data_IF_837639547657
#
_entry.id   IF_837639547657
#
_cell.length_a   1.000
_cell.length_b   1.000
_cell.length_c   1.000
_cell.angle_alpha   90.00
_cell.angle_beta   90.00
_cell.angle_gamma   90.00
#
_symmetry.space_group_name_H-M   'P 1'
#
loop_
_entity.id
_entity.type
_entity.pdbx_description
1 polymer ?
#
# COMPACT_ATOMS: atom_id res chain seq x y z
N UNK A 1 42.99 49.60 -57.02
CA UNK A 1 43.86 48.49 -57.70
C UNK A 1 43.17 47.72 -57.82
N UNK A 2 44.11 46.74 -59.14
CA UNK A 2 43.66 45.38 -59.50
C UNK A 2 43.82 44.27 -58.54
N UNK A 3 43.09 43.34 -58.53
CA UNK A 3 43.20 42.52 -59.72
C UNK A 3 41.55 41.80 -59.82
N UNK A 4 40.98 41.40 -60.91
CA UNK A 4 40.18 40.58 -61.23
C UNK A 4 40.50 39.53 -61.70
N UNK A 5 40.24 37.99 -62.12
CA UNK A 5 40.58 36.98 -62.76
C UNK A 5 39.25 35.91 -62.97
N UNK A 6 38.13 35.96 -63.85
CA UNK A 6 37.48 35.00 -64.69
C UNK A 6 38.36 34.14 -65.39
N UNK A 7 37.47 32.89 -65.82
CA UNK A 7 37.78 32.20 -67.08
C UNK A 7 38.14 30.94 -66.72
N UNK A 8 37.94 29.44 -67.35
CA UNK A 8 36.21 29.22 -68.18
C UNK A 8 36.60 27.81 -69.24
N UNK A 9 35.98 26.84 -69.03
CA UNK A 9 35.61 25.89 -69.67
C UNK A 9 36.96 24.53 -69.12
N UNK A 10 36.85 23.08 -69.33
CA UNK A 10 36.31 22.30 -70.56
C UNK A 10 36.53 21.25 -70.55
N UNK A 11 36.27 20.24 -70.87
CA UNK A 11 34.39 19.39 -70.92
C UNK A 11 35.03 17.78 -70.42
N UNK A 12 33.14 17.62 -70.39
CA UNK A 12 32.67 15.92 -70.83
C UNK A 12 33.67 14.62 -70.47
N UNK A 13 32.73 13.48 -69.74
CA UNK A 13 32.75 11.95 -70.06
C UNK A 13 31.89 11.23 -69.06
N UNK A 14 30.28 11.17 -69.43
CA UNK A 14 30.02 9.82 -70.03
C UNK A 14 29.98 8.50 -68.41
N UNK A 15 29.07 8.33 -68.23
CA UNK A 15 27.68 7.16 -67.60
C UNK A 15 28.44 5.82 -66.87
N UNK A 16 28.12 5.92 -65.47
CA UNK A 16 27.01 4.71 -64.96
C UNK A 16 28.61 3.31 -64.79
N UNK A 17 28.90 2.60 -63.80
CA UNK A 17 27.43 2.19 -63.00
C UNK A 17 27.75 1.80 -61.27
N UNK A 18 27.01 1.85 -60.77
CA UNK A 18 26.26 1.24 -59.39
C UNK A 18 27.43 0.71 -58.27
N UNK A 19 26.45 1.25 -57.10
CA UNK A 19 26.61 0.71 -55.96
C UNK A 19 27.85 0.25 -54.78
N UNK A 20 27.48 1.00 -53.83
CA UNK A 20 27.96 0.30 -52.71
C UNK A 20 27.30 1.40 -51.49
N UNK A 21 26.37 0.57 -50.34
CA UNK A 21 25.99 1.56 -49.45
C UNK A 21 26.62 1.92 -48.48
N UNK A 22 26.31 3.31 -47.67
CA UNK A 22 26.23 3.20 -45.77
C UNK A 22 25.24 3.89 -45.73
N UNK A 23 24.98 2.49 -44.50
CA UNK A 23 23.20 3.03 -44.07
C UNK A 23 23.15 3.80 -43.08
N UNK A 24 22.14 4.36 -42.97
CA UNK A 24 21.77 6.00 -42.12
C UNK A 24 20.91 5.43 -40.84
N UNK A 25 21.60 4.63 -39.99
CA UNK A 25 20.49 3.65 -39.56
C UNK A 25 20.25 5.22 -38.37
N UNK A 26 19.20 6.06 -38.24
CA UNK A 26 18.54 6.67 -36.94
C UNK A 26 17.59 6.06 -36.41
N UNK A 27 18.04 5.18 -35.45
CA UNK A 27 17.17 4.48 -34.72
C UNK A 27 16.23 5.48 -33.79
N UNK A 28 14.92 5.56 -34.53
CA UNK A 28 14.29 6.34 -33.88
C UNK A 28 13.50 5.66 -32.23
N UNK A 29 14.30 5.86 -31.08
CA UNK A 29 13.80 5.18 -29.96
C UNK A 29 12.03 5.73 -29.59
N UNK A 30 11.19 4.96 -29.57
CA UNK A 30 9.88 4.57 -29.00
C UNK A 30 9.79 5.70 -27.54
N UNK A 31 9.18 6.34 -27.55
CA UNK A 31 8.85 7.11 -26.34
C UNK A 31 7.49 6.07 -25.92
N UNK A 32 7.76 5.79 -24.50
CA UNK A 32 7.15 5.21 -24.02
C UNK A 32 5.84 5.86 -23.60
N UNK A 33 4.48 5.18 -24.55
CA UNK A 33 3.34 5.67 -24.30
C UNK A 33 2.89 5.52 -22.88
N UNK A 34 2.05 6.39 -22.17
CA UNK A 34 1.47 6.60 -20.81
C UNK A 34 0.17 5.48 -21.01
N UNK A 35 -0.26 4.89 -20.28
CA UNK A 35 -1.29 4.00 -20.17
C UNK A 35 -2.83 4.61 -20.63
N UNK A 36 -3.34 3.88 -21.24
CA UNK A 36 -4.69 4.29 -21.89
C UNK A 36 -5.38 4.46 -20.38
N UNK A 37 -6.41 5.50 -20.49
CA UNK A 37 -7.45 5.17 -19.76
C UNK A 37 -8.49 4.05 -19.49
N UNK A 38 -8.47 3.52 -20.15
CA UNK A 38 -8.83 2.28 -20.51
C UNK A 38 -8.18 0.98 -19.94
N UNK A 39 -7.08 1.03 -20.23
CA UNK A 39 -6.46 0.45 -18.83
C UNK A 39 -6.37 0.40 -17.40
N UNK A 40 -6.17 2.18 -17.24
CA UNK A 40 -6.20 2.39 -15.73
C UNK A 40 -7.38 1.76 -15.32
N UNK A 41 -8.90 1.97 -15.94
CA UNK A 41 -9.99 1.59 -15.91
C UNK A 41 -10.16 -0.04 -15.31
N UNK A 42 -9.70 -0.87 -16.31
CA UNK A 42 -9.23 -2.28 -16.12
C UNK A 42 -8.19 -2.65 -14.81
N UNK A 43 -7.65 -2.34 -14.23
CA UNK A 43 -6.85 -2.20 -13.12
C UNK A 43 -7.50 -1.88 -11.52
N UNK A 44 -8.59 -0.71 -11.97
CA UNK A 44 -9.72 -0.16 -11.00
C UNK A 44 -10.08 -1.18 -10.68
N UNK A 45 -10.97 -1.82 -11.53
CA UNK A 45 -11.73 -3.00 -11.05
C UNK A 45 -11.28 -4.61 -10.72
N UNK A 46 -9.89 -4.29 -11.15
CA UNK A 46 -9.24 -5.90 -10.69
C UNK A 46 -9.12 -5.34 -8.85
N UNK A 47 -8.04 -3.95 -8.88
CA UNK A 47 -7.92 -4.35 -7.58
C UNK A 47 -8.68 -4.11 -6.46
N UNK A 48 -10.21 -3.40 -6.63
CA UNK A 48 -11.10 -3.47 -6.29
C UNK A 48 -12.02 -4.55 -5.65
N UNK A 49 -12.13 -5.69 -7.04
CA UNK A 49 -12.44 -7.03 -6.88
C UNK A 49 -12.02 -7.99 -6.39
N UNK A 50 -10.03 -7.62 -6.72
CA UNK A 50 -9.50 -8.67 -5.60
C UNK A 50 -8.88 -8.61 -4.17
N UNK A 51 -8.78 -7.47 -4.28
CA UNK A 51 -7.46 -6.97 -2.99
C UNK A 51 -8.47 -5.82 -2.50
N UNK A 52 -9.31 -5.73 -2.28
CA UNK A 52 -10.71 -4.87 -1.69
C UNK A 52 -10.46 -3.17 -1.59
N UNK A 53 -9.55 -2.82 -2.55
CA UNK A 53 -8.93 -1.42 -2.79
C UNK A 53 -8.93 -0.68 -4.06
N UNK A 54 -10.01 0.32 -3.68
CA UNK A 54 -9.82 1.40 -4.75
C UNK A 54 -8.79 2.28 -5.00
N UNK A 55 -7.94 1.83 -5.98
CA UNK A 55 -6.80 2.59 -6.16
C UNK A 55 -6.78 4.51 -6.86
N UNK A 56 -6.32 4.73 -5.17
CA UNK A 56 -5.87 5.88 -5.32
C UNK A 56 -5.25 6.53 -6.61
N UNK A 57 -5.19 7.75 -7.05
CA UNK A 57 -4.21 7.87 -8.66
C UNK A 57 -3.28 8.09 -8.97
N UNK A 58 -2.35 8.54 -7.22
CA UNK A 58 -0.85 8.08 -7.17
C UNK A 58 -0.32 6.89 -7.36
N UNK A 59 -0.95 5.95 -6.93
CA UNK A 59 -0.60 4.73 -7.30
C UNK A 59 -0.39 4.19 -8.74
N UNK A 60 -0.82 4.58 -9.85
CA UNK A 60 -0.64 4.86 -11.35
C UNK A 60 0.82 5.66 -11.31
N UNK A 61 0.55 6.19 -11.05
CA UNK A 61 1.75 7.60 -11.12
C UNK A 61 3.05 7.41 -10.46
N UNK A 62 2.88 6.77 -9.62
CA UNK A 62 3.97 6.08 -8.64
C UNK A 62 4.31 5.03 -9.65
N UNK A 63 3.66 4.14 -10.51
CA UNK A 63 4.23 3.03 -11.10
C UNK A 63 5.12 3.44 -12.42
N UNK A 64 4.23 4.09 -13.10
CA UNK A 64 4.89 4.91 -14.47
C UNK A 64 6.31 5.54 -13.69
N UNK A 65 6.37 6.46 -13.25
CA UNK A 65 8.01 6.53 -12.32
C UNK A 65 8.81 5.47 -12.16
N UNK A 66 8.45 4.48 -11.43
CA UNK A 66 9.41 3.43 -10.82
C UNK A 66 9.75 2.27 -12.29
N UNK A 67 8.54 2.49 -13.12
CA UNK A 67 8.94 1.31 -14.82
C UNK A 67 9.93 2.55 -15.84
N UNK A 68 9.75 3.75 -15.99
CA UNK A 68 10.53 4.61 -16.61
C UNK A 68 12.00 4.76 -15.70
N UNK A 69 12.04 4.69 -14.34
CA UNK A 69 13.45 4.68 -13.57
C UNK A 69 14.12 3.39 -13.64
N UNK A 70 13.44 2.01 -13.32
CA UNK A 70 13.54 1.09 -13.81
C UNK A 70 12.50 -0.14 -14.63
N UNK A 71 12.56 -0.27 -15.65
CA UNK A 71 11.96 -1.04 -16.18
C UNK A 71 11.98 -2.68 -16.11
N UNK A 72 13.25 -3.05 -15.92
CA UNK A 72 13.36 -4.44 -15.89
C UNK A 72 13.48 -4.74 -14.14
N UNK A 73 12.81 -4.04 -13.80
CA UNK A 73 12.06 -4.03 -11.98
C UNK A 73 11.79 -2.80 -11.19
N UNK A 74 10.33 -2.57 -12.13
CA UNK A 74 10.10 -1.44 -11.37
C UNK A 74 9.96 -1.33 -9.65
N UNK A 75 9.20 -2.56 -9.02
CA UNK A 75 9.04 -2.54 -7.61
C UNK A 75 10.68 -1.69 -6.87
N UNK A 76 11.76 -2.24 -7.61
CA UNK A 76 13.05 -2.20 -6.91
C UNK A 76 13.44 -1.25 -7.18
N UNK A 77 12.91 -0.07 -8.22
CA UNK A 77 13.65 1.73 -8.63
C UNK A 77 14.14 2.63 -7.57
N UNK A 78 13.35 2.38 -6.23
CA UNK A 78 13.72 3.36 -5.20
C UNK A 78 14.75 2.72 -4.64
N UNK A 79 15.14 1.24 -4.47
CA UNK A 79 15.85 0.90 -3.51
C UNK A 79 17.25 1.39 -3.02
N UNK A 80 17.92 1.66 -4.32
CA UNK A 80 19.52 1.91 -4.36
C UNK A 80 19.48 3.89 -3.98
N UNK A 81 18.35 4.52 -4.18
CA UNK A 81 18.55 5.55 -3.77
C UNK A 81 17.62 5.79 -2.22
N UNK A 82 16.41 5.45 -2.09
CA UNK A 82 15.40 5.57 -1.08
C UNK A 82 15.51 4.70 0.20
N UNK A 83 16.32 3.40 -0.70
CA UNK A 83 16.08 2.26 0.38
C UNK A 83 14.30 1.96 0.62
N UNK A 84 14.07 2.21 -0.40
CA UNK A 84 12.07 1.86 -0.67
C UNK A 84 12.45 0.78 -2.11
N UNK A 85 11.70 -0.20 -1.44
CA UNK A 85 10.91 -1.05 -2.13
C UNK A 85 9.37 -0.82 -2.41
N UNK A 86 8.63 -0.98 -3.71
CA UNK A 86 7.01 -1.10 -3.78
C UNK A 86 6.77 -2.80 -3.33
N UNK A 87 5.36 -2.58 -2.73
CA UNK A 87 4.92 -3.90 -2.96
C UNK A 87 3.25 -4.23 -3.16
N UNK A 88 3.31 -5.20 -2.62
CA UNK A 88 1.11 -5.56 -2.87
C UNK A 88 0.69 -5.35 -4.31
N UNK A 89 -0.12 -4.25 -4.58
CA UNK A 89 -0.61 -4.33 -5.21
C UNK A 89 0.45 -3.64 -6.75
N UNK A 90 1.42 -2.82 -6.28
CA UNK A 90 2.74 -2.98 -7.10
C UNK A 90 3.20 -4.07 -7.45
N UNK A 91 3.44 -5.30 -7.06
CA UNK A 91 3.81 -6.36 -7.46
C UNK A 91 3.12 -6.98 -8.39
N UNK A 92 1.89 -6.74 -8.13
CA UNK A 92 0.69 -7.03 -9.45
C UNK A 92 0.94 -6.18 -10.42
N UNK A 93 1.11 -5.32 -10.26
CA UNK A 93 1.61 -4.31 -11.50
C UNK A 93 2.48 -4.47 -12.41
N UNK A 94 3.99 -5.16 -11.23
CA UNK A 94 4.97 -5.60 -12.02
C UNK A 94 4.94 -7.00 -12.89
N UNK A 95 4.06 -7.59 -12.36
CA UNK A 95 3.64 -8.64 -12.81
C UNK A 95 3.57 -9.16 -14.46
N UNK A 96 3.71 -10.27 -14.81
CA UNK A 96 2.90 -10.63 -16.64
C UNK A 96 1.36 -10.57 -16.62
N UNK A 97 1.19 -11.22 -17.26
CA UNK A 97 -0.06 -11.74 -18.35
C UNK A 97 -1.13 -12.69 -16.65
N UNK A 98 -0.27 -13.21 -16.23
CA UNK A 98 -0.80 -13.72 -15.01
C UNK A 98 0.22 -13.75 -13.56
N UNK A 99 -0.36 -14.51 -13.02
CA UNK A 99 0.14 -15.00 -11.33
C UNK A 99 -0.21 -16.03 -11.00
N UNK A 100 0.39 -16.95 -10.22
CA UNK A 100 0.13 -18.07 -9.33
C UNK A 100 -0.17 -17.39 -8.19
N UNK A 101 -0.91 -18.00 -7.60
CA UNK A 101 -1.09 -17.49 -5.94
C UNK A 101 -1.76 -18.33 -4.92
N UNK A 102 -1.31 -18.75 -4.11
CA UNK A 102 -1.52 -20.20 -3.21
C UNK A 102 -2.47 -19.28 -2.01
N UNK A 103 -2.32 -18.20 -1.46
CA UNK A 103 -3.10 -17.22 -0.81
C UNK A 103 -4.37 -16.02 -1.61
N UNK A 104 -5.12 -15.97 -0.91
CA UNK A 104 -6.11 -14.79 -1.59
C UNK A 104 -5.20 -13.23 -1.96
N UNK A 105 -5.07 -12.77 -3.10
CA UNK A 105 -4.58 -11.32 -3.29
C UNK A 105 -4.81 -10.28 -2.20
N UNK A 106 -5.76 -10.12 -1.60
CA UNK A 106 -6.02 -8.89 -0.24
C UNK A 106 -5.46 -9.53 0.43
N UNK A 107 -4.68 -10.20 0.91
CA UNK A 107 -3.68 -10.45 2.13
C UNK A 107 -2.02 -9.93 1.52
N UNK A 108 -1.91 -9.61 0.33
CA UNK A 108 -0.07 -9.73 -0.38
C UNK A 108 -0.15 -8.12 0.34
N UNK A 109 1.35 -8.52 0.74
CA UNK A 109 2.03 -7.21 1.72
C UNK A 109 1.44 -6.96 2.72
N UNK A 110 0.55 -7.86 3.76
CA UNK A 110 0.36 -7.42 4.92
C UNK A 110 1.11 -7.84 5.93
N UNK A 111 2.02 -6.87 6.71
CA UNK A 111 2.81 -7.51 7.85
C UNK A 111 1.27 -7.95 8.97
N UNK A 112 2.20 -8.50 9.74
CA UNK A 112 1.37 -9.32 11.28
C UNK A 112 0.47 -8.81 11.83
N UNK A 113 0.71 -7.39 12.15
CA UNK A 113 -0.26 -6.28 12.86
C UNK A 113 -0.98 -5.18 11.96
N UNK A 114 -0.73 -5.65 10.72
CA UNK A 114 -1.61 -4.66 9.40
C UNK A 114 -3.15 -4.63 9.78
N UNK A 115 -4.25 -3.66 10.26
CA UNK A 115 -5.78 -3.77 10.18
C UNK A 115 -6.29 -3.32 8.97
N UNK A 116 -7.40 -4.16 8.82
CA UNK A 116 -7.69 -4.42 7.48
C UNK A 116 -8.04 -3.06 6.34
N UNK A 117 -8.36 -2.03 7.24
CA UNK A 117 -7.96 -0.69 6.97
C UNK A 117 -6.93 -0.26 5.80
N UNK A 118 -5.76 -0.82 6.49
CA UNK A 118 -4.23 -0.31 6.14
C UNK A 118 -4.24 -1.38 5.01
N UNK A 119 -3.83 -1.15 3.73
CA UNK A 119 -3.10 -1.56 2.74
C UNK A 119 -1.86 -1.55 2.20
N UNK A 120 -0.51 -2.22 2.24
CA UNK A 120 0.67 -1.89 2.30
C UNK A 120 1.63 -2.05 1.11
N UNK A 121 2.26 -0.80 0.81
CA UNK A 121 2.26 -0.88 -0.56
C UNK A 121 3.99 -0.26 -0.56
N UNK A 122 4.58 -0.46 0.04
CA UNK A 122 6.10 0.23 0.54
C UNK A 122 6.85 -0.35 1.50
N UNK A 123 7.80 -0.76 1.16
CA UNK A 123 8.71 -1.63 2.89
C UNK A 123 10.35 -0.75 2.74
N UNK A 124 10.55 -0.43 3.82
CA UNK A 124 12.26 0.16 4.20
C UNK A 124 13.13 -1.30 4.01
N UNK A 125 13.85 -0.70 3.21
CA UNK A 125 15.22 -1.99 2.76
C UNK A 125 16.49 -2.12 3.39
N UNK A 126 16.40 -0.74 4.71
CA UNK A 126 17.32 -0.51 5.19
C UNK A 126 17.04 -0.84 6.79
N UNK A 127 16.14 -1.52 7.01
CA UNK A 127 15.88 -1.75 8.47
C UNK A 127 15.54 -3.19 8.61
N UNK A 128 15.60 -3.92 9.53
CA UNK A 128 15.30 -5.14 10.48
C UNK A 128 14.37 -5.35 10.96
N UNK A 129 13.89 -3.82 11.29
CA UNK A 129 12.24 -3.38 11.86
C UNK A 129 11.16 -3.72 11.45
N UNK A 130 10.97 -4.19 10.00
CA UNK A 130 10.01 -4.32 9.17
C UNK A 130 8.97 -2.90 8.79
N UNK A 131 9.66 -2.16 9.10
CA UNK A 131 9.33 -0.43 8.74
C UNK A 131 8.38 -0.56 7.16
N UNK A 132 7.21 -0.27 7.49
CA UNK A 132 6.63 0.15 6.06
C UNK A 132 5.83 1.32 6.10
N UNK A 133 4.86 1.50 4.68
CA UNK A 133 3.96 2.70 4.45
C UNK A 133 2.86 1.73 3.68
N UNK A 134 1.45 1.87 4.03
CA UNK A 134 0.22 1.86 3.49
C UNK A 134 -0.62 2.65 3.23
N UNK A 135 -1.62 2.69 2.37
CA UNK A 135 -2.95 3.42 2.20
C UNK A 135 -3.92 3.12 3.42
N UNK A 136 -4.28 4.09 4.31
CA UNK A 136 -5.23 3.66 5.04
C UNK A 136 -6.75 4.44 4.58
N UNK A 137 -8.05 3.53 4.24
CA UNK A 137 -9.30 3.82 3.95
C UNK A 137 -10.01 3.56 5.37
N UNK A 138 -11.50 4.30 5.91
CA UNK A 138 -12.07 3.60 6.99
C UNK A 138 -13.27 2.75 6.13
N UNK A 139 -13.40 2.77 5.02
CA UNK A 139 -14.26 1.65 4.44
C UNK A 139 -13.78 1.33 3.43
N UNK A 140 -13.99 0.04 2.59
CA UNK A 140 -13.08 -1.23 1.39
C UNK A 140 -13.66 -0.53 0.81
N UNK A 141 -15.20 1.08 0.14
CA UNK A 141 -15.32 1.51 -1.05
C UNK A 141 -15.08 2.68 -0.97
N UNK A 142 -13.94 3.15 0.29
CA UNK A 142 -13.48 4.77 -0.22
C UNK A 142 -12.05 4.56 -0.93
N UNK A 143 -11.75 5.79 -1.42
CA UNK A 143 -10.56 6.23 -1.88
C UNK A 143 -9.47 6.30 -1.05
N UNK A 144 -8.47 5.59 -0.78
CA UNK A 144 -7.28 5.95 0.86
C UNK A 144 -7.02 7.79 0.39
N UNK A 145 -7.28 8.33 1.45
CA UNK A 145 -6.78 9.80 1.90
C UNK A 145 -5.29 9.96 2.36
N UNK A 146 -5.10 8.83 3.02
CA UNK A 146 -3.92 8.71 4.14
C UNK A 146 -2.46 8.08 3.48
N UNK A 147 -1.70 8.69 3.72
CA UNK A 147 -0.70 7.41 3.43
C UNK A 147 0.35 7.28 5.23
N UNK A 148 0.31 5.82 5.99
CA UNK A 148 0.31 5.24 6.88
C UNK A 148 1.62 5.12 7.15
N UNK A 149 2.20 5.07 8.19
CA UNK A 149 3.89 4.38 8.44
C UNK A 149 3.87 3.65 9.58
N UNK A 150 3.91 1.91 9.24
CA UNK A 150 3.98 1.58 10.74
C UNK A 150 5.89 1.46 10.65
N UNK A 151 6.53 2.16 12.03
CA UNK A 151 8.03 2.51 12.54
C UNK A 151 8.61 1.29 12.73
N UNK A 152 7.75 0.29 12.79
CA UNK A 152 8.36 -1.56 13.44
C UNK A 152 7.18 -2.16 13.48
N UNK A 153 7.07 -2.86 12.45
CA UNK A 153 6.26 -3.99 12.05
C UNK A 153 5.96 -5.29 12.93
N UNK A 154 6.64 -5.03 14.55
CA UNK A 154 6.48 -5.55 16.03
C UNK A 154 5.75 -5.36 16.55
N UNK A 155 4.88 -4.25 16.09
CA UNK A 155 3.65 -3.36 17.08
C UNK A 155 2.70 -2.80 15.70
N UNK A 156 1.27 -2.74 16.47
CA UNK A 156 0.10 -2.38 15.88
C UNK A 156 0.45 -1.07 16.07
N UNK A 157 1.11 0.00 15.44
CA UNK A 157 1.56 1.87 15.75
C UNK A 157 1.31 2.12 14.63
N UNK A 158 0.56 3.26 13.99
CA UNK A 158 0.51 3.47 12.67
C UNK A 158 0.28 5.17 12.37
N UNK A 159 1.47 6.07 11.86
CA UNK A 159 1.18 8.02 11.87
C UNK A 159 1.29 7.82 10.75
N UNK A 160 0.58 9.06 11.02
CA UNK A 160 0.16 9.72 9.72
C UNK A 160 1.30 10.63 8.69
N UNK A 161 1.86 9.91 7.32
CA UNK A 161 2.58 10.92 6.75
C UNK A 161 2.77 11.43 5.58
N UNK A 162 1.68 11.27 5.12
CA UNK A 162 1.22 12.02 3.65
C UNK A 162 0.14 11.99 3.18
N UNK A 163 -0.41 12.50 2.14
CA UNK A 163 -1.92 12.10 1.31
C UNK A 163 -1.77 11.30 -0.14
N UNK A 164 -0.30 11.05 -0.29
CA UNK A 164 0.10 10.49 -1.36
C UNK A 164 1.27 9.95 -1.16
N UNK A 165 1.77 8.97 -2.28
CA UNK A 165 3.31 8.04 -2.33
C UNK A 165 3.91 9.76 -2.21
N UNK A 166 3.65 10.55 -3.52
CA UNK A 166 4.88 11.44 -3.73
C UNK A 166 5.57 11.76 -2.60
N UNK A 167 4.43 12.23 -1.25
CA UNK A 167 4.96 12.63 -0.86
C UNK A 167 6.23 12.22 0.47
N UNK A 168 5.95 10.71 0.27
CA UNK A 168 6.62 9.67 0.85
C UNK A 168 8.37 9.63 0.42
N UNK A 169 8.20 9.78 -0.90
CA UNK A 169 9.17 10.16 -1.89
C UNK A 169 10.23 11.08 -1.68
N UNK A 170 8.86 12.51 -1.59
CA UNK A 170 9.83 13.76 -1.46
C UNK A 170 10.69 13.71 0.37
N UNK A 171 9.70 13.48 1.44
CA UNK A 171 10.36 13.35 2.54
C UNK A 171 11.50 12.22 2.85
N UNK A 172 11.57 10.98 2.03
CA UNK A 172 12.73 9.93 2.24
C UNK A 172 14.24 10.64 1.41
N UNK A 173 13.83 11.10 0.10
CA UNK A 173 14.93 12.14 -1.12
C UNK A 173 15.83 13.26 0.10
N UNK A 174 14.59 14.01 0.48
CA UNK A 174 15.17 14.97 1.39
C UNK A 174 16.23 14.71 2.63
N UNK A 175 15.84 13.34 3.62
CA UNK A 175 16.08 13.10 4.41
C UNK A 175 17.75 12.16 4.13
N UNK A 176 17.72 12.12 2.55
CA UNK A 176 18.67 11.57 1.80
C UNK A 176 20.05 12.21 0.96
N UNK A 177 19.06 13.37 0.71
CA UNK A 177 20.16 14.68 -0.17
C UNK A 177 21.59 14.51 0.63
N UNK A 178 22.05 14.14 1.73
CA UNK A 178 23.39 14.05 2.25
C UNK A 178 23.83 13.41 1.50
N UNK A 179 23.03 12.06 2.24
CA UNK A 179 24.07 11.18 1.50
C UNK A 179 24.25 10.29 -0.43
N UNK A 180 23.27 10.78 -1.40
CA UNK A 180 22.69 10.79 -2.40
C UNK A 180 23.75 11.89 -3.27
N UNK A 181 24.02 12.89 -2.91
CA UNK A 181 24.53 14.48 -3.21
C UNK A 181 23.56 14.97 -3.72
N UNK A 182 24.01 16.30 -4.11
CA UNK A 182 23.00 17.34 -4.93
C UNK A 182 22.15 17.32 -6.36
N UNK A 183 22.90 16.31 -7.34
CA UNK A 183 23.03 16.14 -8.71
C UNK A 183 21.77 14.91 -8.75
N UNK A 184 22.29 14.18 -8.04
CA UNK A 184 21.20 13.01 -8.11
C UNK A 184 19.77 13.12 -7.36
N UNK A 185 19.66 14.24 -6.15
CA UNK A 185 18.73 14.54 -5.38
C UNK A 185 17.82 15.23 -6.67
N UNK A 186 18.44 15.90 -7.55
CA UNK A 186 17.56 17.27 -8.03
C UNK A 186 17.36 16.71 -9.34
N UNK A 187 17.83 15.43 -9.84
CA UNK A 187 17.37 14.54 -11.00
C UNK A 187 15.76 13.85 -10.62
N UNK A 188 16.13 12.95 -9.72
CA UNK A 188 15.19 12.14 -8.71
C UNK A 188 13.83 12.90 -8.36
N UNK A 189 14.07 14.87 -8.06
CA UNK A 189 12.86 14.82 -7.60
C UNK A 189 12.07 15.57 -8.87
N UNK A 190 13.28 15.91 -9.66
CA UNK A 190 12.48 16.80 -11.55
C UNK A 190 11.78 15.81 -12.01
N UNK A 191 12.15 13.85 -11.66
CA UNK A 191 11.41 13.60 -12.36
C UNK A 191 9.99 12.77 -11.45
N UNK A 192 9.89 12.86 -10.04
CA UNK A 192 9.38 12.69 -9.45
C UNK A 192 7.89 14.29 -9.73
N UNK A 193 8.48 15.47 -9.57
CA UNK A 193 7.57 16.60 -9.88
C UNK A 193 6.70 16.18 -11.72
N UNK A 194 7.53 15.39 -12.17
CA UNK A 194 7.08 15.09 -13.87
C UNK A 194 5.85 14.12 -13.63
N UNK A 195 5.93 13.57 -12.82
CA UNK A 195 4.83 12.33 -12.92
C UNK A 195 3.58 12.96 -11.63
N UNK A 196 4.08 13.78 -11.07
CA UNK A 196 2.74 14.35 -9.90
C UNK A 196 1.79 14.74 -10.47
N UNK A 197 0.93 14.92 -10.69
CA UNK A 197 -0.86 15.20 -11.22
C UNK A 197 -0.94 16.42 -10.48
N UNK A 198 -0.30 17.42 -10.56
CA UNK A 198 -0.60 18.82 -9.79
C UNK A 198 -0.91 19.50 -8.38
N UNK A 199 -1.52 18.21 -7.57
CA UNK A 199 -1.97 18.56 -6.18
C UNK A 199 -0.36 18.67 -5.12
N UNK A 200 -0.55 19.52 -4.52
CA UNK A 200 0.37 19.88 -3.98
C UNK A 200 -0.19 19.43 -2.62
N UNK A 201 0.44 18.00 -2.15
CA UNK A 201 -0.25 17.51 -0.79
C UNK A 201 -0.45 18.17 0.36
N UNK A 202 -1.06 18.06 1.16
CA UNK A 202 -1.16 18.41 2.91
C UNK A 202 -0.10 18.30 3.84
N UNK A 203 0.36 19.31 4.51
CA UNK A 203 1.19 18.94 5.63
C UNK A 203 0.92 17.69 6.21
N UNK A 204 1.76 16.86 6.95
CA UNK A 204 1.48 15.71 7.77
C UNK A 204 0.26 16.31 9.29
N UNK A 205 1.16 17.33 9.28
CA UNK A 205 -0.12 18.13 10.72
C UNK A 205 -1.58 18.68 10.78
N UNK A 206 -1.51 19.32 9.19
CA UNK A 206 -2.84 19.36 8.59
C UNK A 206 -3.69 17.84 8.26
N UNK A 207 -3.04 16.85 7.97
CA UNK A 207 -3.57 15.67 8.03
C UNK A 207 -3.89 14.94 9.35
N UNK A 208 -2.81 15.22 10.39
CA UNK A 208 -3.13 14.77 11.33
C UNK A 208 -4.72 15.31 12.35
N UNK A 209 -4.58 16.56 11.88
CA UNK A 209 -5.51 17.76 12.23
C UNK A 209 -7.03 17.42 11.45
N UNK A 210 -6.87 17.03 10.44
CA UNK A 210 -8.07 16.65 9.66
C UNK A 210 -8.63 15.16 10.44
N UNK A 211 -7.96 14.61 9.97
CA UNK A 211 -8.08 13.02 10.93
C UNK A 211 -8.79 13.19 11.67
N UNK A 212 -8.09 14.06 13.38
CA UNK A 212 -8.49 13.89 14.26
C UNK A 212 -10.27 14.55 14.52
N UNK A 213 -10.35 15.30 13.23
CA UNK A 213 -11.97 15.70 13.38
C UNK A 213 -12.75 14.81 12.49
N UNK A 214 -11.92 13.75 11.88
CA UNK A 214 -13.07 12.76 11.42
C UNK A 214 -13.82 11.50 12.07
N UNK A 215 -12.62 11.67 13.29
CA UNK A 215 -12.36 10.31 14.09
C UNK A 215 -13.26 10.64 15.22
N UNK A 216 -14.33 9.42 14.73
CA UNK A 216 -15.14 9.46 16.39
C UNK A 216 -14.71 8.61 17.26
N UNK A 217 -14.03 8.18 17.80
CA UNK A 217 -12.83 7.54 18.95
C UNK A 217 -11.48 7.23 18.20
N UNK A 218 -10.61 7.03 19.15
CA UNK A 218 -9.23 7.05 19.30
C UNK A 218 -8.81 5.75 19.58
N UNK A 219 -8.21 4.76 18.92
CA UNK A 219 -7.62 3.62 18.72
C UNK A 219 -6.50 3.35 19.32
N UNK A 220 -6.13 1.76 19.56
CA UNK A 220 -4.51 2.02 20.12
C UNK A 220 -3.57 1.76 19.04
N UNK A 221 -4.23 1.41 17.59
CA UNK A 221 -3.40 1.66 16.22
C UNK A 221 -3.12 3.08 15.84
N UNK A 222 -3.69 4.01 16.77
CA UNK A 222 -3.31 5.66 16.80
C UNK A 222 -4.06 6.61 15.60
N UNK A 223 -4.86 5.45 14.65
CA UNK A 223 -5.70 5.94 13.52
C UNK A 223 -6.66 6.25 13.99
N UNK A 224 -7.28 5.70 14.95
CA UNK A 224 -8.72 5.74 15.28
C UNK A 224 -10.02 5.33 14.06
N UNK A 225 -11.32 5.59 14.28
CA UNK A 225 -12.19 4.49 13.56
C UNK A 225 -13.48 6.01 13.17
N UNK A 226 -13.42 5.76 12.38
CA UNK A 226 -14.59 6.53 11.76
C UNK A 226 -15.72 5.91 11.41
N UNK A 227 -17.25 5.67 11.92
CA UNK A 227 -18.44 5.62 11.74
C UNK A 227 -19.29 6.22 11.74
N UNK A 228 -20.45 6.14 11.13
CA UNK A 228 -21.35 6.45 11.25
C UNK A 228 -22.53 6.68 12.57
N UNK A 229 -22.71 8.53 12.76
CA UNK A 229 -23.05 8.68 13.96
C UNK A 229 -24.45 9.62 13.79
N UNK A 230 -25.51 8.67 14.10
CA UNK A 230 -27.24 9.84 14.37
C UNK A 230 -27.06 11.01 15.25
N UNK A 231 -26.85 12.05 15.32
CA UNK A 231 -26.97 13.12 16.08
C UNK A 231 -28.57 13.38 16.81
N UNK A 232 -29.48 12.89 16.33
CA UNK A 232 -30.86 12.99 16.98
C UNK A 232 -31.10 11.84 17.52
N UNK A 233 -30.60 10.70 17.51
CA UNK A 233 -30.75 9.64 18.69
C UNK A 233 -29.31 9.86 19.21
N UNK A 234 -28.32 9.92 19.03
CA UNK A 234 -26.65 9.47 19.82
C UNK A 234 -26.18 8.31 19.64
N UNK A 235 -26.94 7.94 18.35
CA UNK A 235 -26.43 6.18 18.48
C UNK A 235 -25.51 6.08 17.00
N UNK A 236 -24.46 5.16 17.32
CA UNK A 236 -23.23 4.76 16.33
C UNK A 236 -22.43 4.68 17.16
N UNK A 237 -22.06 5.04 18.27
CA UNK A 237 -20.68 4.29 19.33
C UNK A 237 -21.26 5.70 20.20
N UNK A 238 -20.97 4.41 21.12
CA UNK A 238 -20.82 4.62 23.12
C UNK A 238 -19.58 4.52 23.55
N UNK A 239 -18.45 5.12 24.71
CA UNK A 239 -17.43 4.50 24.72
C UNK A 239 -17.84 3.39 25.40
N UNK A 240 -16.42 2.35 26.34
CA UNK A 240 -16.15 1.45 27.04
C UNK A 240 -15.94 1.81 28.64
N UNK A 241 -16.35 1.47 29.38
CA UNK A 241 -15.66 1.58 30.97
C UNK A 241 -13.73 1.24 30.79
N UNK A 242 -13.34 0.71 29.97
CA UNK A 242 -11.86 0.98 29.80
C UNK A 242 -11.42 0.70 28.57
N UNK A 243 -10.77 2.19 28.07
CA UNK A 243 -10.30 2.29 26.78
C UNK A 243 -8.47 3.02 27.08
N UNK A 244 -8.32 3.22 25.84
CA UNK A 244 -6.83 3.97 25.76
C UNK A 244 -5.79 3.12 26.71
N UNK A 245 -5.28 3.75 27.47
CA UNK A 245 -3.97 3.14 28.20
C UNK A 245 -4.66 2.23 29.07
N UNK A 246 -5.84 1.75 29.76
CA UNK A 246 -6.13 1.10 30.61
C UNK A 246 -6.55 -0.14 30.07
N UNK A 247 -7.17 -0.15 28.50
CA UNK A 247 -7.01 -0.91 27.87
C UNK A 247 -5.75 -1.72 27.04
N UNK A 248 -5.41 -1.07 26.69
CA UNK A 248 -3.50 -1.69 26.68
C UNK A 248 -3.12 -2.36 27.54
N UNK A 249 -2.95 -1.57 28.70
CA UNK A 249 -2.54 -2.42 30.19
C UNK A 249 -3.29 -3.59 30.54
N UNK A 250 -4.46 -3.66 30.53
CA UNK A 250 -5.61 -4.93 30.24
C UNK A 250 -5.07 -6.10 29.60
N UNK A 251 -4.49 -5.55 28.01
CA UNK A 251 -4.64 -7.08 27.01
C UNK A 251 -3.30 -6.86 27.06
N UNK A 252 -2.25 -5.99 27.65
CA UNK A 252 -0.78 -6.78 28.08
C UNK A 252 -1.12 -7.66 29.05
N UNK A 253 -1.60 -7.55 30.51
CA UNK A 253 -1.94 -8.48 31.60
C UNK A 253 -2.58 -9.88 30.44
N UNK A 254 -3.05 -9.67 29.68
CA UNK A 254 -4.27 -10.96 29.37
C UNK A 254 -3.08 -11.74 28.46
N UNK A 255 -2.11 -11.00 28.18
CA UNK A 255 -1.09 -11.59 27.12
C UNK A 255 -0.26 -12.44 27.92
N UNK A 256 0.04 -12.22 29.12
CA UNK A 256 0.95 -12.35 30.43
C UNK A 256 0.18 -13.81 31.11
N UNK A 257 -1.07 -13.26 31.19
CA UNK A 257 -1.72 -14.53 32.24
C UNK A 257 -2.02 -16.16 31.59
N UNK A 258 -1.30 -16.98 32.07
CA UNK A 258 -1.67 -18.21 31.71
C UNK A 258 -2.89 -18.70 32.26
N UNK A 259 -4.40 -18.51 31.85
CA UNK A 259 -5.31 -19.34 31.90
C UNK A 259 -6.64 -18.75 31.82
N UNK A 260 -7.63 -19.51 31.03
CA UNK A 260 -9.55 -18.86 30.83
C UNK A 260 -9.53 -17.99 32.20
N UNK A 261 -9.50 -18.06 33.22
CA UNK A 261 -10.26 -17.85 34.41
C UNK A 261 -9.89 -16.38 35.36
N UNK A 262 -8.72 -15.93 34.35
CA UNK A 262 -7.41 -15.03 35.23
C UNK A 262 -8.79 -13.67 35.23
N UNK A 263 -8.25 -12.61 36.46
CA UNK A 263 -9.08 -11.49 36.78
C UNK A 263 -9.38 -10.58 35.32
N UNK A 264 -8.14 -10.52 34.14
CA UNK A 264 -7.75 -9.46 33.13
C UNK A 264 -8.86 -10.22 32.15
N UNK A 265 -8.78 -11.43 31.99
CA UNK A 265 -9.56 -12.38 31.18
C UNK A 265 -10.90 -12.00 31.20
N UNK A 266 -11.52 -11.85 33.07
CA UNK A 266 -12.77 -11.83 33.07
C UNK A 266 -12.96 -10.28 32.71
N UNK A 267 -12.04 -9.12 32.86
CA UNK A 267 -12.64 -7.81 32.59
C UNK A 267 -12.61 -7.76 31.15
N UNK A 268 -11.88 -8.09 30.37
CA UNK A 268 -12.22 -8.81 28.99
C UNK A 268 -13.19 -9.04 28.31
N UNK A 269 -14.07 -10.08 29.38
CA UNK A 269 -15.09 -10.52 28.45
C UNK A 269 -16.38 -9.78 29.04
N UNK A 270 -16.43 -8.94 30.10
CA UNK A 270 -17.41 -8.15 30.34
C UNK A 270 -17.16 -6.38 29.39
N UNK A 271 -16.20 -6.07 28.99
CA UNK A 271 -15.98 -5.41 27.92
C UNK A 271 -16.35 -5.91 26.50
N UNK A 272 -15.93 -7.03 26.11
CA UNK A 272 -16.79 -8.25 25.10
C UNK A 272 -18.13 -7.94 24.89
N UNK A 273 -18.74 -8.37 26.08
CA UNK A 273 -20.22 -8.75 26.55
C UNK A 273 -21.39 -6.54 26.33
N UNK A 274 -20.35 -5.80 27.01
CA UNK A 274 -20.99 -4.60 26.86
C UNK A 274 -20.96 -4.20 25.63
N UNK A 275 -19.37 -4.25 24.50
CA UNK A 275 -19.69 -4.07 23.22
C UNK A 275 -20.63 -4.76 22.17
N UNK A 276 -21.18 -6.28 22.76
CA UNK A 276 -22.16 -7.04 21.96
C UNK A 276 -23.49 -6.08 22.75
N UNK A 277 -23.61 -5.64 23.82
CA UNK A 277 -24.83 -4.98 23.77
C UNK A 277 -25.27 -3.72 23.29
N UNK A 278 -24.00 -2.65 22.99
CA UNK A 278 -24.31 -1.69 22.09
C UNK A 278 -23.64 -2.22 20.67
N UNK A 279 -23.67 -3.12 19.91
CA UNK A 279 -24.11 -3.35 18.70
C UNK A 279 -25.41 -3.66 18.85
N UNK A 280 -26.41 -4.37 19.45
CA UNK A 280 -27.88 -4.69 19.28
C UNK A 280 -28.73 -3.50 19.77
N UNK A 281 -28.36 -2.15 20.28
CA UNK A 281 -28.46 -0.93 20.21
C UNK A 281 -27.60 0.49 19.21
N UNK A 282 -27.53 -0.73 18.32
CA UNK A 282 -27.29 0.21 17.19
C UNK A 282 -25.76 1.24 17.34
N UNK A 283 -24.82 0.72 18.50
CA UNK A 283 -23.53 1.75 18.58
C UNK A 283 -22.72 0.54 17.78
N UNK A 284 -22.59 0.09 16.73
CA UNK A 284 -21.73 -0.47 15.50
C UNK A 284 -20.02 0.15 15.92
N UNK A 285 -20.05 1.15 15.85
CA UNK A 285 -18.33 1.91 16.49
C UNK A 285 -17.55 1.45 17.68
N UNK A 286 -18.49 0.72 18.75
CA UNK A 286 -18.20 0.54 19.80
C UNK A 286 -17.74 -0.81 20.11
N UNK A 287 -18.30 -2.19 18.98
CA UNK A 287 -18.03 -2.68 18.63
C UNK A 287 -16.49 -2.99 17.86
N UNK A 288 -16.22 -2.53 17.11
CA UNK A 288 -15.60 -2.04 15.94
C UNK A 288 -14.28 -1.81 16.40
N UNK A 289 -14.11 -0.62 17.69
CA UNK A 289 -13.09 -0.15 18.12
C UNK A 289 -12.58 -1.15 19.10
N UNK A 290 -13.53 -2.29 20.16
CA UNK A 290 -12.80 -3.04 20.58
C UNK A 290 -12.24 -4.40 19.54
N UNK A 291 -12.62 -4.75 18.99
CA UNK A 291 -12.59 -5.52 17.93
C UNK A 291 -10.58 -5.06 17.40
N UNK A 292 -10.78 -3.91 16.77
CA UNK A 292 -9.46 -3.37 16.64
C UNK A 292 -8.57 -3.26 17.47
N UNK A 293 -8.52 -2.93 18.45
CA UNK A 293 -7.40 -2.77 20.03
C UNK A 293 -7.58 -3.82 20.28
N UNK A 294 -8.20 -4.71 20.39
CA UNK A 294 -7.92 -6.26 21.00
C UNK A 294 -7.44 -6.95 19.73
N UNK A 295 -7.16 -6.75 18.25
CA UNK A 295 -6.85 -7.09 17.23
C UNK A 295 -5.44 -6.77 17.25
N UNK A 296 -4.72 -5.93 17.94
CA UNK A 296 -2.98 -5.41 18.44
C UNK A 296 -2.40 -6.34 19.59
N UNK A 297 -3.58 -6.78 20.23
CA UNK A 297 -2.54 -8.23 20.99
C UNK A 297 -2.19 -9.45 19.96
N UNK A 298 -2.46 -9.66 18.88
CA UNK A 298 -2.12 -11.00 18.06
C UNK A 298 -2.34 -11.85 17.88
N UNK A 299 -1.68 -12.82 17.93
CA UNK A 299 -2.86 -14.74 18.15
C UNK A 299 -3.41 -14.99 19.39
N UNK A 300 -3.05 -14.14 20.28
CA UNK A 300 -3.36 -14.65 21.94
C UNK A 300 -4.78 -14.16 22.02
N UNK A 301 -5.47 -13.33 21.20
CA UNK A 301 -6.94 -12.53 21.49
C UNK A 301 -7.21 -12.45 20.60
N UNK A 302 -6.90 -13.28 19.01
CA UNK A 302 -7.82 -13.39 17.50
C UNK A 302 -9.27 -13.55 17.35
N UNK A 303 -9.41 -15.28 18.18
CA UNK A 303 -11.18 -15.20 18.45
C UNK A 303 -11.91 -14.23 18.97
N UNK A 304 -11.74 -13.62 19.89
CA UNK A 304 -12.05 -12.43 20.50
C UNK A 304 -12.27 -11.34 19.39
N UNK A 305 -11.26 -11.00 18.71
CA UNK A 305 -11.08 -9.68 17.50
C UNK A 305 -11.69 -10.19 16.88
N UNK A 306 -11.80 -11.45 15.56
CA UNK A 306 -12.48 -11.79 15.10
C UNK A 306 -13.71 -12.06 14.70
N UNK A 307 -14.07 -12.17 16.44
CA UNK A 307 -15.84 -11.74 16.66
C UNK A 307 -16.14 -10.75 16.35
N UNK A 308 -15.59 -9.56 17.01
CA UNK A 308 -15.97 -8.50 17.58
C UNK A 308 -16.29 -7.86 16.01
N UNK A 309 -15.28 -7.73 15.25
CA UNK A 309 -14.62 -7.18 13.99
C UNK A 309 -15.95 -8.01 12.84
N UNK A 310 -16.09 -9.11 12.72
CA UNK A 310 -17.15 -9.88 11.98
C UNK A 310 -18.83 -9.07 12.30
N UNK A 311 -19.20 -8.58 13.42
CA UNK A 311 -20.24 -8.37 13.65
C UNK A 311 -20.08 -6.37 13.44
N UNK A 312 -19.44 -6.09 13.66
CA UNK A 312 -19.02 -4.62 13.86
C UNK A 312 -18.75 -4.25 12.18
N UNK A 313 -17.90 -4.69 11.30
CA UNK A 313 -17.61 -4.76 9.91
C UNK A 313 -18.94 -5.44 9.03
N UNK A 314 -19.79 -5.92 9.34
CA UNK A 314 -21.30 -6.66 8.70
C UNK A 314 -22.32 -5.60 8.95
N UNK A 315 -22.88 -5.17 10.27
CA UNK A 315 -23.29 -4.00 10.16
C UNK A 315 -23.18 -2.67 10.03
N UNK A 316 -21.83 -2.36 9.97
CA UNK A 316 -21.24 -0.73 9.04
C UNK A 316 -21.32 -0.86 7.22
N UNK A 317 -21.52 -2.72 6.92
CA UNK A 317 -21.55 -2.81 5.68
C UNK A 317 -19.97 -2.64 5.27
N UNK A 318 -18.90 -3.00 5.74
CA UNK A 318 -17.86 -2.86 5.35
C UNK A 318 -16.79 -4.75 5.06
N UNK A 319 -18.29 -5.68 5.03
CA UNK A 319 -17.93 -6.88 4.78
C UNK A 319 -16.71 -7.29 4.13
N UNK A 320 -15.77 -6.73 3.30
CA UNK A 320 -14.50 -7.09 2.86
C UNK A 320 -13.05 -6.60 3.91
N UNK A 321 -13.39 -5.69 4.63
CA UNK A 321 -12.65 -6.40 5.70
C UNK A 321 -12.84 -7.09 6.83
N UNK A 322 -13.83 -7.59 6.88
CA UNK A 322 -13.89 -8.99 7.83
C UNK A 322 -13.00 -10.41 6.86
N UNK A 323 -13.61 -10.12 5.76
CA UNK A 323 -12.51 -10.95 4.19
C UNK A 323 -10.92 -11.42 4.82
N UNK A 324 -10.68 -9.60 5.02
CA UNK A 324 -9.02 -9.35 5.29
C UNK A 324 -8.79 -10.11 6.72
N UNK A 325 -9.47 -9.44 7.55
CA UNK A 325 -9.43 -9.85 9.11
C UNK A 325 -9.29 -11.35 9.21
N UNK A 326 -10.60 -12.45 8.65
CA UNK A 326 -10.39 -13.45 8.52
C UNK A 326 -8.99 -14.18 7.88
N UNK A 327 -9.03 -14.05 6.82
CA UNK A 327 -7.89 -14.10 5.69
C UNK A 327 -6.36 -13.94 6.58
N UNK A 328 -6.40 -12.70 7.31
CA UNK A 328 -4.84 -12.37 7.62
C UNK A 328 -4.74 -13.26 8.92
N UNK A 329 -6.08 -13.47 9.60
CA UNK A 329 -5.77 -14.18 10.73
C UNK A 329 -4.90 -15.74 10.62
N UNK A 330 -5.23 -16.24 9.54
CA UNK A 330 -5.04 -17.53 9.30
C UNK A 330 -3.58 -17.86 8.45
N UNK A 331 -2.82 -16.26 7.94
CA UNK A 331 -1.96 -16.61 7.40
C UNK A 331 -0.60 -15.76 7.86
N UNK A 332 -1.22 -15.08 8.75
CA UNK A 332 0.12 -14.01 9.12
C UNK A 332 1.11 -15.29 10.81
N UNK A 333 2.72 -14.75 9.65
CA UNK A 333 3.21 -15.42 10.56
C UNK A 333 3.80 -14.67 12.00
N UNK A 334 3.64 -15.99 12.41
CA UNK A 334 3.71 -15.37 13.76
C UNK A 334 5.33 -15.46 14.83
N UNK A 335 6.30 -16.07 13.88
CA UNK A 335 7.61 -16.38 14.06
C UNK A 335 8.62 -15.65 13.58
N UNK A 336 8.57 -14.95 12.42
CA UNK A 336 8.80 -13.54 11.60
C UNK A 336 8.04 -12.55 11.53
N UNK A 337 7.86 -11.54 12.63
CA UNK A 337 7.12 -10.02 12.61
C UNK A 337 7.25 -9.54 11.19
N UNK A 338 8.57 -9.56 10.70
CA UNK A 338 9.32 -8.52 9.74
C UNK A 338 8.98 -8.97 8.37
N UNK A 339 8.42 -10.21 7.68
CA UNK A 339 7.95 -10.87 6.36
C UNK A 339 6.73 -10.57 6.36
N UNK A 340 5.88 -10.00 5.13
CA UNK A 340 5.16 -9.72 4.89
C UNK A 340 4.59 -11.03 3.82
N UNK A 341 3.01 -11.02 3.89
CA UNK A 341 2.32 -11.84 3.15
C UNK A 341 2.84 -11.84 1.57
N UNK A 342 3.15 -12.87 1.52
CA UNK A 342 3.72 -13.68 0.15
C UNK A 342 2.55 -14.05 -0.77
N UNK A 343 1.27 -13.63 -1.24
CA UNK A 343 0.70 -14.56 -2.22
C UNK A 343 1.20 -14.71 -3.34
N UNK A 344 1.76 -14.16 -4.03
CA UNK A 344 1.72 -14.76 -5.41
C UNK A 344 3.42 -15.38 -5.02
N UNK A 345 3.31 -16.93 -6.09
CA UNK A 345 3.98 -17.82 -5.97
C UNK A 345 4.87 -17.65 -7.16
N UNK A 346 6.74 -17.51 -6.51
CA UNK A 346 7.39 -17.38 -7.98
C UNK A 346 7.65 -19.13 -8.52
N UNK A 347 7.98 -18.67 -9.82
CA UNK A 347 7.46 -19.93 -10.72
C UNK A 347 8.52 -21.15 -10.51
N UNK A 348 9.70 -20.63 -9.95
CA UNK A 348 10.70 -21.89 -9.81
C UNK A 348 11.13 -22.80 -8.14
N UNK A 349 9.87 -21.86 -7.49
CA UNK A 349 9.60 -22.76 -5.90
C UNK A 349 9.44 -23.97 -6.11
N UNK A 350 10.40 -25.37 -5.68
CA UNK A 350 10.27 -26.35 -5.79
C UNK A 350 9.18 -26.63 -4.63
N UNK A 351 8.45 -27.96 -4.41
CA UNK A 351 7.36 -27.81 -3.40
C UNK A 351 8.21 -28.38 -1.98
N UNK A 352 8.09 -27.61 -0.96
CA UNK A 352 7.77 -28.31 0.36
C UNK A 352 6.81 -27.56 1.53
N UNK A 353 5.70 -27.94 1.31
CA UNK A 353 4.41 -28.57 2.18
C UNK A 353 3.09 -29.00 1.55
N UNK A 354 2.36 -29.86 2.38
CA UNK A 354 1.11 -30.61 2.08
C UNK A 354 0.22 -29.29 2.23
N UNK A 355 -0.64 -29.16 1.49
CA UNK A 355 -2.21 -28.52 1.38
C UNK A 355 -2.49 -27.27 0.83
N UNK A 356 -1.09 -26.41 0.37
CA UNK A 356 -1.88 -25.34 -0.46
C UNK A 356 -2.08 -25.26 -1.81
N UNK A 357 -3.92 -25.16 -2.03
CA UNK A 357 -4.35 -25.32 -3.60
C UNK A 357 -4.09 -23.74 -4.43
N UNK A 358 -2.87 -23.84 -5.05
CA UNK A 358 -2.61 -23.10 -6.06
C UNK A 358 -4.00 -22.45 -7.04
N UNK A 359 -3.92 -21.68 -7.52
CA UNK A 359 -5.10 -21.14 -8.70
C UNK A 359 -3.78 -19.93 -9.26
N UNK A 360 -4.13 -20.35 -10.76
CA UNK A 360 -4.04 -18.91 -11.47
C UNK A 360 -4.81 -17.88 -11.19
N UNK A 361 -4.72 -16.35 -11.59
CA UNK A 361 -5.08 -15.44 -11.96
C UNK A 361 -4.41 -14.54 -12.70
N UNK A 362 -5.23 -14.51 -14.24
CA UNK A 362 -5.41 -13.52 -15.29
C UNK A 362 -5.25 -11.99 -14.62
N UNK A 363 -4.33 -11.29 -14.95
CA UNK A 363 -3.98 -10.22 -14.65
C UNK A 363 -4.74 -8.98 -16.04
N UNK A 364 -5.25 -7.83 -15.89
CA UNK A 364 -5.46 -6.84 -16.69
C UNK A 364 -4.37 -6.65 -17.58
N UNK A 365 -4.44 -6.18 -18.45
CA UNK A 365 -2.64 -5.50 -19.88
C UNK A 365 -2.13 -4.39 -18.82
N UNK A 366 -1.13 -4.37 -18.98
CA UNK A 366 0.18 -3.85 -18.62
C UNK A 366 -0.01 -2.63 -18.52
N UNK A 367 0.29 -1.81 -17.66
CA UNK A 367 -0.28 -0.02 -17.67
C UNK A 367 1.23 0.20 -18.53
N UNK A 368 2.17 0.35 -18.96
CA UNK A 368 3.35 0.24 -19.58
C UNK A 368 3.97 -1.25 -20.22
N UNK A 369 4.27 -0.84 -21.57
CA UNK A 369 5.02 -1.78 -22.50
C UNK A 369 6.04 -2.16 -21.96
N UNK A 370 6.78 -3.16 -21.51
CA UNK A 370 8.10 -3.75 -21.27
C UNK A 370 8.70 -4.73 -22.42
N UNK A 371 9.93 -3.96 -22.70
CA UNK A 371 10.74 -4.94 -23.57
C UNK A 371 11.42 -5.75 -23.87
#
# INVERSE_FOLDING_TARGET
MRRSSRLRGREDTVDTPSKRQKASDNENIPATQPATSEHRSAWDAFLESKLFLKAPGDLYDVFELAAELRPESPCKAFVGTLGLRLTGPFDLLAAKEEVTVDKPLYLHGRFFFDPPEVATVVVDTESDEGRHWGYFRDSPDQVPEYVVCADSSRECKFDIVGSNLFQLLESRLQKRQSTLGVAKTADLLKKIEGHKSCARGQSESALRSKRAKETVAPSLHQLGIVVPVDTKSNTGYRELPTTGKDLADLLHQVRQEAGKTSPARKKLSELITRATIASDECDFGTGLLLGLDVFTAGSCLEKEALQLLRVAYMLLRRANFYKIASGHSKHRNGDDLTACIESVVASDQEVSDKQSKQSTVELPLPLVDRK
#
